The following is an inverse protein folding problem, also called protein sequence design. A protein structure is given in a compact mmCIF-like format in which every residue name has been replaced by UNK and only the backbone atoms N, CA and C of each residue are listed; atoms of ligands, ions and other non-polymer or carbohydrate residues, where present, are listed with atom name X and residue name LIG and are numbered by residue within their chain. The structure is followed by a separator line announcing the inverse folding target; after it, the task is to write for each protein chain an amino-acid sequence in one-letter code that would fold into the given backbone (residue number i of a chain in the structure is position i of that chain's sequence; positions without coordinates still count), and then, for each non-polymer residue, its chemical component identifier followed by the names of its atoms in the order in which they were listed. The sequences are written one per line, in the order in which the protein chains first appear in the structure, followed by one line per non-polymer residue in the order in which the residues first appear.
data_IF_119633380035
#
_entry.id   IF_119633380035
#
_cell.length_a   1.000
_cell.length_b   1.000
_cell.length_c   1.000
_cell.angle_alpha   90.00
_cell.angle_beta   90.00
_cell.angle_gamma   90.00
#
_symmetry.space_group_name_H-M   'P 1'
#
loop_
_entity.id
_entity.type
_entity.pdbx_description
1 polymer ?
#
# COMPACT_ATOMS: atom_id res chain seq x y z
N UNK A 1 -5.19 -4.23 41.91
CA UNK A 1 -5.16 -3.48 40.17
C UNK A 1 -6.76 -3.92 40.01
N UNK A 2 -7.45 -2.88 39.85
CA UNK A 2 -8.70 -3.06 39.22
C UNK A 2 -8.63 -3.55 38.12
N UNK A 3 -9.52 -4.56 37.69
CA UNK A 3 -9.54 -5.04 36.09
C UNK A 3 -10.36 -4.59 35.03
N UNK A 4 -11.40 -3.65 35.85
CA UNK A 4 -12.07 -3.06 34.78
C UNK A 4 -10.90 -1.29 34.15
N UNK A 5 -9.80 -0.81 35.27
CA UNK A 5 -8.53 -0.32 34.78
C UNK A 5 -7.64 -0.89 33.78
N UNK A 6 -7.78 -2.02 33.78
CA UNK A 6 -7.29 -2.61 32.85
C UNK A 6 -7.06 -2.55 31.52
N UNK A 7 -9.15 -3.16 31.74
CA UNK A 7 -9.50 -3.50 30.58
C UNK A 7 -9.82 -2.14 29.81
N UNK A 8 -10.10 -0.65 30.16
CA UNK A 8 -9.85 0.40 29.57
C UNK A 8 -8.94 0.99 29.20
N UNK A 9 -7.83 0.58 29.61
CA UNK A 9 -6.27 0.82 28.87
C UNK A 9 -6.08 0.60 27.68
N UNK A 10 -6.62 -1.17 27.73
CA UNK A 10 -6.31 -1.99 26.31
C UNK A 10 -7.33 -1.40 25.48
N UNK A 11 -8.71 -0.81 25.89
CA UNK A 11 -9.43 -0.73 24.63
C UNK A 11 -8.81 0.87 24.08
N UNK A 12 -8.63 1.29 24.97
CA UNK A 12 -8.32 2.98 24.58
C UNK A 12 -6.90 2.58 23.65
N UNK A 13 -5.66 2.00 23.86
CA UNK A 13 -5.14 1.68 23.22
C UNK A 13 -5.14 0.80 21.71
N UNK A 14 -5.88 -0.22 22.00
CA UNK A 14 -6.09 -0.97 20.63
C UNK A 14 -7.07 -0.01 20.02
N UNK A 15 -8.02 1.35 20.61
CA UNK A 15 -8.45 2.01 19.30
C UNK A 15 -7.24 3.11 18.76
N UNK A 16 -6.52 3.15 19.67
CA UNK A 16 -5.53 4.33 18.91
C UNK A 16 -4.51 3.58 17.86
N UNK A 17 -4.26 2.33 17.46
CA UNK A 17 -3.55 1.70 16.99
C UNK A 17 -4.76 1.48 15.46
N UNK A 18 -6.01 0.76 15.78
CA UNK A 18 -6.41 0.79 14.94
C UNK A 18 -6.78 2.54 14.28
N UNK A 19 -6.86 3.57 14.65
CA UNK A 19 -6.91 4.43 14.21
C UNK A 19 -5.92 4.97 13.56
N UNK A 20 -4.72 4.66 14.01
CA UNK A 20 -3.29 4.57 13.27
C UNK A 20 -2.96 4.69 11.75
N UNK A 21 -2.48 5.48 11.15
CA UNK A 21 -2.31 5.62 9.20
C UNK A 21 -1.37 4.59 9.13
N UNK A 22 -1.06 3.76 10.10
CA UNK A 22 -0.36 1.63 9.84
C UNK A 22 -1.52 0.85 10.24
N UNK A 23 -2.83 1.36 10.26
CA UNK A 23 -3.58 0.18 10.50
C UNK A 23 -4.64 -0.71 9.46
N UNK A 24 -4.72 -1.77 9.59
CA UNK A 24 -5.06 -2.57 8.34
C UNK A 24 -6.60 -2.13 8.24
N UNK A 25 -7.50 -0.95 9.12
CA UNK A 25 -8.58 -0.43 8.89
C UNK A 25 -8.03 0.76 7.62
N UNK A 26 -6.81 0.87 7.19
CA UNK A 26 -6.49 1.94 6.38
C UNK A 26 -6.63 1.10 5.12
N UNK A 27 -6.12 -0.04 4.70
CA UNK A 27 -6.36 -0.93 3.58
C UNK A 27 -7.18 -0.53 2.51
N UNK A 28 -7.48 0.06 1.51
CA UNK A 28 -8.52 0.57 0.66
C UNK A 28 -8.17 -0.40 -0.37
N UNK A 29 -7.43 -1.41 -0.71
CA UNK A 29 -7.38 -2.09 -1.79
C UNK A 29 -6.46 -3.43 -2.18
N UNK A 30 -6.61 -4.52 -2.23
CA UNK A 30 -5.78 -5.74 -2.50
C UNK A 30 -6.20 -5.67 -4.24
N UNK A 31 -5.24 -6.28 -4.84
CA UNK A 31 -4.93 -6.11 -6.29
C UNK A 31 -3.55 -7.15 -6.98
N UNK A 32 -3.90 -7.73 -7.87
CA UNK A 32 -3.60 -8.91 -8.31
C UNK A 32 -2.24 -8.74 -9.36
N UNK A 33 -1.35 -8.49 -9.25
CA UNK A 33 -0.69 -8.12 -10.70
C UNK A 33 -0.28 -8.94 -11.78
N UNK A 34 -0.49 -8.54 -12.77
CA UNK A 34 0.30 -10.03 -14.19
C UNK A 34 1.92 -9.60 -14.57
N UNK A 35 1.97 -10.59 -14.72
CA UNK A 35 3.60 -10.46 -15.48
C UNK A 35 3.63 -9.23 -16.33
N UNK A 36 4.20 -8.01 -16.53
CA UNK A 36 4.95 -6.87 -17.39
C UNK A 36 4.37 -5.69 -16.26
N UNK A 37 3.47 -4.43 -17.36
CA UNK A 37 3.21 -3.59 -17.07
C UNK A 37 1.70 -3.47 -16.10
N UNK A 38 1.55 -3.02 -15.02
CA UNK A 38 0.45 -2.92 -14.47
C UNK A 38 0.01 -1.27 -14.04
N UNK A 39 -0.80 -0.97 -14.79
CA UNK A 39 -0.59 0.61 -14.94
C UNK A 39 -1.53 0.94 -13.53
N UNK A 40 -1.22 2.04 -12.60
CA UNK A 40 -1.82 2.51 -11.46
C UNK A 40 -2.11 3.82 -11.51
N UNK A 41 -3.66 3.96 -11.26
CA UNK A 41 -4.12 5.72 -11.55
C UNK A 41 -5.59 5.35 -11.48
N UNK A 42 -5.98 6.27 -11.36
CA UNK A 42 -7.77 6.40 -11.51
C UNK A 42 -8.05 6.41 -12.86
N UNK A 43 -7.72 6.20 -13.98
CA UNK A 43 -7.93 6.10 -15.29
C UNK A 43 -8.93 4.48 -15.24
N UNK A 44 -10.08 4.08 -15.49
CA UNK A 44 -10.78 3.08 -16.29
C UNK A 44 -10.05 1.99 -16.62
N UNK A 45 -9.80 0.82 -16.28
CA UNK A 45 -8.65 -0.29 -17.23
C UNK A 45 -7.43 -0.42 -16.04
N UNK A 46 -6.95 0.51 -15.27
CA UNK A 46 -6.11 -0.03 -14.29
C UNK A 46 -5.89 -0.73 -13.57
N UNK A 47 -4.97 -1.79 -13.55
CA UNK A 47 -4.78 -2.50 -12.53
C UNK A 47 -4.76 -2.50 -11.32
N UNK A 48 -4.25 -1.48 -10.79
CA UNK A 48 -4.12 -1.09 -9.28
C UNK A 48 -5.24 0.63 -10.05
N UNK A 49 -6.48 0.12 -9.65
CA UNK A 49 -7.13 1.87 -9.67
C UNK A 49 -7.51 2.24 -8.79
N UNK A 50 -6.91 3.63 -8.56
CA UNK A 50 -7.45 4.04 -7.66
C UNK A 50 -8.64 4.83 -7.83
N UNK A 51 -9.12 5.06 -5.99
CA UNK A 51 -10.33 5.89 -5.96
C UNK A 51 -10.13 7.37 -6.47
N UNK A 52 -9.31 7.89 -6.60
CA UNK A 52 -9.03 9.54 -6.89
C UNK A 52 -7.27 9.74 -7.50
N UNK A 53 -7.16 10.87 -7.88
CA UNK A 53 -5.94 11.46 -7.96
C UNK A 53 -5.94 11.20 -9.74
N UNK A 54 -4.86 11.06 -10.43
CA UNK A 54 -4.32 11.56 -11.54
C UNK A 54 -4.69 10.25 -12.30
N UNK A 55 -5.26 9.95 -13.74
CA UNK A 55 -5.60 8.94 -14.52
C UNK A 55 -4.61 8.15 -14.23
N UNK A 56 -3.55 8.31 -14.50
CA UNK A 56 -1.84 7.77 -14.70
C UNK A 56 -0.85 8.20 -13.63
N UNK A 57 -0.65 7.54 -12.54
CA UNK A 57 0.45 7.87 -11.42
C UNK A 57 1.31 7.22 -12.20
N UNK A 58 1.75 5.72 -12.82
CA UNK A 58 2.73 4.99 -12.88
C UNK A 58 2.71 3.67 -13.23
N UNK A 59 3.42 2.87 -13.31
CA UNK A 59 3.10 1.60 -13.66
C UNK A 59 3.95 0.13 -12.44
N UNK A 60 3.68 -0.61 -12.17
CA UNK A 60 3.85 -1.77 -11.67
C UNK A 60 4.75 -2.64 -12.28
N UNK A 61 6.05 -2.69 -12.74
CA UNK A 61 6.47 -3.99 -13.95
C UNK A 61 6.93 -4.86 -12.90
N UNK A 62 6.39 -6.11 -13.98
CA UNK A 62 6.72 -7.04 -13.04
C UNK A 62 7.33 -8.10 -13.65
N UNK A 63 9.08 -8.70 -13.87
CA UNK A 63 9.84 -9.28 -14.74
C UNK A 63 10.32 -10.40 -13.92
N UNK A 64 10.11 -11.29 -14.33
CA UNK A 64 10.71 -12.87 -13.56
C UNK A 64 10.75 -12.27 -11.82
N UNK A 65 11.69 -12.34 -11.30
CA UNK A 65 11.74 -12.23 -9.67
C UNK A 65 11.42 -10.58 -9.48
N UNK A 66 11.65 -9.51 -10.10
CA UNK A 66 11.96 -8.31 -9.82
C UNK A 66 10.64 -7.46 -10.07
N UNK A 67 10.41 -6.90 -9.01
CA UNK A 67 9.47 -5.86 -9.31
C UNK A 67 9.86 -4.22 -9.17
N UNK A 68 9.55 -3.37 -10.18
CA UNK A 68 9.46 -2.09 -10.10
C UNK A 68 8.82 -1.44 -10.51
N UNK A 69 8.89 -0.06 -9.64
CA UNK A 69 7.83 1.50 -9.41
C UNK A 69 8.51 1.98 -10.88
N UNK A 70 7.66 2.31 -11.97
CA UNK A 70 7.86 3.55 -12.94
C UNK A 70 6.90 4.46 -12.54
N UNK A 71 7.29 5.60 -11.95
CA UNK A 71 6.19 6.53 -11.66
C UNK A 71 5.88 7.48 -13.23
N UNK A 72 5.24 7.82 -13.66
CA UNK A 72 5.06 9.14 -14.32
C UNK A 72 6.07 10.15 -14.61
N UNK A 73 6.57 10.84 -13.69
CA UNK A 73 7.71 11.86 -13.22
C UNK A 73 8.13 11.29 -12.39
N UNK A 74 9.49 11.06 -12.42
CA UNK A 74 10.85 10.57 -11.99
C UNK A 74 11.96 9.10 -12.15
N UNK A 75 12.44 8.47 -11.46
CA UNK A 75 13.20 7.85 -11.52
C UNK A 75 12.81 6.47 -11.30
N UNK A 76 12.78 5.16 -11.91
CA UNK A 76 12.64 4.01 -11.69
C UNK A 76 13.18 3.57 -10.49
N UNK A 77 12.78 2.85 -9.50
CA UNK A 77 12.66 2.41 -8.28
C UNK A 77 12.67 0.69 -8.55
N UNK A 78 13.55 0.11 -7.88
CA UNK A 78 13.12 -1.61 -7.95
C UNK A 78 12.77 -1.48 -6.44
N UNK A 79 11.96 -2.50 -6.32
CA UNK A 79 10.95 -2.63 -5.36
C UNK A 79 11.15 -4.05 -4.52
N UNK A 80 11.46 -4.32 -3.28
CA UNK A 80 11.10 -5.30 -2.30
C UNK A 80 9.81 -5.58 -2.33
N UNK A 81 9.35 -7.24 -2.46
CA UNK A 81 8.25 -7.62 -1.70
C UNK A 81 8.11 -7.98 -0.57
N UNK A 82 7.09 -8.41 0.30
CA UNK A 82 7.18 -8.70 1.51
C UNK A 82 7.14 -9.97 1.96
N UNK A 83 7.99 -10.48 0.75
CA UNK A 83 8.77 -12.09 1.09
C UNK A 83 10.11 -12.23 2.35
N UNK A 84 10.32 -11.11 2.68
CA UNK A 84 10.92 -10.91 3.63
C UNK A 84 10.94 -9.67 5.27
N UNK A 85 9.44 -9.95 5.29
CA UNK A 85 8.44 -8.90 6.09
C UNK A 85 9.33 -7.54 5.61
N UNK A 86 9.78 -6.75 4.68
CA UNK A 86 10.34 -5.46 5.04
C UNK A 86 10.03 -5.27 3.26
N UNK A 87 9.17 -4.64 3.30
CA UNK A 87 8.21 -4.33 1.63
C UNK A 87 8.60 -2.91 1.29
N UNK A 88 9.82 -2.89 0.30
CA UNK A 88 9.67 -1.16 0.06
C UNK A 88 8.11 -0.90 -0.05
N UNK A 89 8.03 0.47 0.09
CA UNK A 89 6.40 1.23 0.20
C UNK A 89 6.82 2.20 -1.25
N UNK A 90 6.00 2.48 -1.57
CA UNK A 90 5.65 3.81 -2.84
C UNK A 90 4.63 4.70 -2.05
N UNK A 91 5.05 5.79 -1.72
CA UNK A 91 3.78 6.93 -0.80
C UNK A 91 3.39 8.02 -2.31
N UNK A 92 2.05 8.22 -2.30
CA UNK A 92 1.42 9.63 -3.15
C UNK A 92 0.55 9.91 -1.99
N UNK A 93 0.83 11.05 -1.64
CA UNK A 93 -0.08 12.16 -1.17
C UNK A 93 -0.16 11.12 -0.06
N UNK A 94 -1.83 10.85 0.52
CA UNK A 94 -1.98 10.45 1.68
C UNK A 94 -2.37 8.62 1.05
N UNK A 95 -2.04 8.45 0.53
CA UNK A 95 -1.75 6.52 -0.14
C UNK A 95 -0.17 6.22 0.12
N UNK A 96 -0.39 4.68 -0.03
CA UNK A 96 1.17 4.81 0.00
C UNK A 96 0.29 2.80 -0.21
N UNK A 97 1.30 2.56 -1.44
CA UNK A 97 1.36 0.84 -1.32
C UNK A 97 2.32 -0.18 -1.80
N UNK A 98 2.26 -1.39 -1.42
CA UNK A 98 3.41 -2.32 -1.44
C UNK A 98 2.84 -3.20 -1.89
N UNK A 99 3.99 -4.58 -2.28
CA UNK A 99 3.70 -5.58 -3.15
C UNK A 99 3.99 -6.78 -2.06
N UNK A 100 3.04 -7.74 -1.65
CA UNK A 100 3.16 -8.99 -1.17
C UNK A 100 3.54 -10.22 -2.47
#
# INVERSE_FOLDING_TARGET
MDSDQVHQRWRLARRDELAGPNSWLGLIGLFWLEPGLNPVGSAEGSTVLLPAGPPHLGDLCWQGDKLFWLPEEGAEIELQTDLNGQPSTVDYKNWAFFCC
#
